data_IF_729390367766
#
_entry.id   IF_729390367766
#
_cell.length_a   1.000
_cell.length_b   1.000
_cell.length_c   1.000
_cell.angle_alpha   90.00
_cell.angle_beta   90.00
_cell.angle_gamma   90.00
#
_symmetry.space_group_name_H-M   'P 1'
#
loop_
_entity.id
_entity.type
_entity.pdbx_description
1 polymer ?
#
# COMPACT_ATOMS: atom_id res chain seq x y z
N UNK A 1 6.89 7.41 -4.47
CA UNK A 1 7.35 6.63 -3.60
C UNK A 1 8.41 6.51 -3.17
N UNK A 2 9.70 6.78 -2.22
CA UNK A 2 11.06 6.77 -2.11
C UNK A 2 11.24 6.24 -0.43
N UNK A 3 12.29 5.69 -0.54
CA UNK A 3 12.98 5.24 1.27
C UNK A 3 12.36 3.98 1.62
N UNK A 4 11.77 3.66 2.76
CA UNK A 4 10.83 2.48 3.11
C UNK A 4 9.65 2.17 2.45
N UNK A 5 9.18 3.01 2.29
CA UNK A 5 7.83 3.01 1.18
C UNK A 5 8.38 2.18 -0.12
N UNK A 6 9.24 2.78 -0.75
CA UNK A 6 9.04 1.92 -1.98
C UNK A 6 9.85 0.51 -1.80
N UNK A 7 10.47 -0.02 -0.89
CA UNK A 7 10.94 -0.81 -0.77
C UNK A 7 9.85 -1.94 -0.26
N UNK A 8 9.15 -1.52 0.64
CA UNK A 8 7.94 -2.41 1.55
C UNK A 8 7.07 -2.62 0.26
N UNK A 9 6.63 -1.60 -0.93
CA UNK A 9 6.16 -1.81 -2.00
C UNK A 9 6.68 -2.66 -3.17
N UNK A 10 7.83 -2.55 -3.55
CA UNK A 10 8.56 -3.44 -4.24
C UNK A 10 8.65 -4.94 -3.92
N UNK A 11 8.89 -5.41 -2.54
CA UNK A 11 9.15 -6.12 -2.20
C UNK A 11 7.97 -7.46 -2.44
N UNK A 12 6.67 -6.90 -2.28
CA UNK A 12 4.96 -7.61 -2.51
C UNK A 12 5.12 -7.76 -4.29
N UNK A 13 5.23 -7.37 -4.94
CA UNK A 13 5.86 -7.24 -6.58
C UNK A 13 6.98 -8.50 -7.13
N UNK A 14 7.94 -8.01 -6.67
CA UNK A 14 9.37 -9.16 -6.21
C UNK A 14 8.67 -10.16 -5.98
N UNK A 15 8.16 -10.64 -5.14
CA UNK A 15 7.46 -11.93 -4.18
C UNK A 15 6.51 -12.76 -5.14
N UNK A 16 5.86 -11.69 -5.41
CA UNK A 16 4.89 -12.44 -7.21
C UNK A 16 5.67 -12.75 -8.33
N UNK A 17 6.84 -11.93 -8.44
CA UNK A 17 7.35 -12.64 -9.56
C UNK A 17 8.13 -13.90 -9.58
N UNK A 18 8.85 -13.54 -8.30
CA UNK A 18 10.11 -14.30 -7.94
C UNK A 18 9.07 -16.02 -7.81
N UNK A 19 8.01 -15.68 -7.53
CA UNK A 19 7.28 -17.56 -7.65
C UNK A 19 6.49 -17.73 -9.09
N UNK A 20 6.73 -16.65 -9.56
CA UNK A 20 5.64 -17.25 -11.07
C UNK A 20 4.53 -16.51 -11.10
N UNK A 21 4.06 -15.93 -10.10
CA UNK A 21 2.64 -15.45 -9.77
C UNK A 21 2.86 -13.97 -10.45
N UNK A 22 1.63 -13.51 -10.62
CA UNK A 22 1.03 -12.62 -10.61
C UNK A 22 -0.11 -11.60 -10.24
N UNK A 23 -0.32 -10.44 -9.29
CA UNK A 23 -1.60 -10.19 -9.08
C UNK A 23 -2.22 -9.50 -10.60
N UNK A 24 -3.74 -9.73 -10.04
CA UNK A 24 -4.69 -9.69 -10.77
C UNK A 24 -6.03 -8.99 -10.14
N UNK A 25 -6.41 -7.78 -11.36
CA UNK A 25 -8.07 -7.15 -10.36
C UNK A 25 -7.54 -5.69 -9.82
N UNK A 26 -8.10 -5.24 -9.17
CA UNK A 26 -8.47 -3.69 -8.65
C UNK A 26 -7.81 -3.85 -7.58
N UNK A 27 -6.97 -2.97 -6.85
CA UNK A 27 -7.37 -2.11 -5.89
C UNK A 27 -7.85 -0.48 -5.40
N UNK A 28 -8.89 -0.31 -4.82
CA UNK A 28 -9.52 0.78 -4.58
C UNK A 28 -8.86 1.41 -3.34
N UNK A 29 -9.07 2.63 -3.44
CA UNK A 29 -8.61 3.79 -2.31
C UNK A 29 -9.13 4.71 -2.28
N UNK A 30 -9.56 4.90 -0.88
CA UNK A 30 -10.30 6.11 -0.24
C UNK A 30 -9.17 7.10 0.74
N UNK A 31 -8.50 8.09 0.40
CA UNK A 31 -7.31 8.80 1.10
C UNK A 31 -7.92 9.75 1.47
N UNK A 32 -7.66 10.54 2.82
CA UNK A 32 -7.32 11.66 3.62
C UNK A 32 -6.65 11.86 4.11
N UNK A 33 -6.72 12.84 4.24
CA UNK A 33 -5.25 13.45 4.91
C UNK A 33 -5.82 13.83 6.49
N UNK A 34 -5.14 13.28 7.34
CA UNK A 34 -5.46 13.06 8.52
C UNK A 34 -5.01 13.97 9.25
N UNK A 35 -3.71 14.56 9.11
CA UNK A 35 -2.69 15.25 10.07
C UNK A 35 -1.67 15.83 9.31
N UNK A 36 -1.34 17.25 9.77
CA UNK A 36 -0.63 17.70 8.84
C UNK A 36 0.42 18.69 10.34
N UNK A 37 1.39 18.46 10.49
CA UNK A 37 2.49 19.03 11.74
C UNK A 37 2.83 20.14 10.95
N UNK A 38 2.46 21.74 11.26
CA UNK A 38 2.98 22.84 10.92
C UNK A 38 4.35 23.51 11.41
N UNK A 39 4.38 23.17 12.96
CA UNK A 39 5.37 22.81 13.41
C UNK A 39 6.82 22.58 13.41
N UNK A 40 6.69 21.75 12.57
CA UNK A 40 8.17 20.41 12.28
C UNK A 40 8.82 21.64 11.16
N UNK A 41 10.22 21.97 10.67
CA UNK A 41 10.68 22.32 10.27
C UNK A 41 10.49 21.92 8.87
N UNK A 42 10.17 21.01 8.61
CA UNK A 42 9.58 20.20 7.14
C UNK A 42 8.77 20.04 7.53
N UNK A 43 7.18 20.00 6.81
CA UNK A 43 5.73 19.53 7.34
C UNK A 43 5.54 18.44 7.20
N UNK A 44 5.24 17.37 7.62
CA UNK A 44 4.91 16.44 7.81
C UNK A 44 3.53 15.37 7.97
N UNK A 45 2.99 15.49 6.69
CA UNK A 45 1.56 15.11 7.11
C UNK A 45 1.50 13.68 6.71
N UNK A 46 0.64 12.97 8.25
CA UNK A 46 -0.42 11.66 7.70
C UNK A 46 -1.24 11.33 7.21
N UNK A 47 -1.41 10.24 6.00
CA UNK A 47 -2.44 10.08 5.10
C UNK A 47 -2.87 8.65 5.22
N UNK A 48 -4.02 8.55 5.83
CA UNK A 48 -5.08 7.37 5.99
C UNK A 48 -6.11 7.49 4.90
N UNK A 49 -5.82 5.71 4.39
CA UNK A 49 -6.76 5.66 3.34
C UNK A 49 -7.18 4.64 3.49
N UNK A 50 -8.83 4.17 3.47
CA UNK A 50 -9.25 2.93 3.41
C UNK A 50 -8.89 1.74 2.22
N UNK A 51 -8.32 0.67 2.15
CA UNK A 51 -7.72 0.06 1.06
C UNK A 51 -8.76 -1.03 0.89
N UNK A 52 -9.21 -1.00 -0.15
CA UNK A 52 -9.86 -2.61 -0.57
C UNK A 52 -9.01 -3.12 -1.55
N UNK A 53 -9.12 -4.50 -0.74
CA UNK A 53 -8.82 -5.55 -1.88
C UNK A 53 -9.49 -6.46 -2.03
N UNK A 54 -10.59 -6.98 -2.08
CA UNK A 54 -11.82 -7.90 -2.07
C UNK A 54 -11.78 -8.23 -3.73
N UNK A 55 -11.45 -7.13 -4.85
CA UNK A 55 -11.29 -8.07 -5.91
C UNK A 55 -9.58 -8.54 -6.66
N UNK A 56 -9.09 -8.06 -5.83
CA UNK A 56 -7.32 -8.76 -6.09
C UNK A 56 -7.45 -9.96 -5.84
N UNK A 57 -6.74 -10.52 -6.64
CA UNK A 57 -6.47 -12.19 -7.08
C UNK A 57 -4.69 -12.37 -7.19
N UNK A 58 -4.19 -13.36 -6.86
CA UNK A 58 -3.20 -13.88 -7.17
C UNK A 58 -3.09 -14.76 -7.77
N UNK A 59 -2.40 -14.91 -9.02
CA UNK A 59 -3.04 -16.03 -9.91
C UNK A 59 -1.21 -16.82 -10.62
N UNK A 60 -1.22 -17.65 -10.78
CA UNK A 60 -0.05 -18.47 -11.66
C UNK A 60 -0.18 -17.59 -12.65
N UNK A 61 0.71 -17.15 -13.26
CA UNK A 61 1.64 -16.54 -14.55
C UNK A 61 1.38 -17.30 -15.41
N UNK A 62 2.34 -18.70 -15.73
CA UNK A 62 1.71 -19.51 -16.47
C UNK A 62 0.52 -20.27 -17.10
N UNK A 63 -0.12 -20.08 -16.31
CA UNK A 63 -1.56 -21.17 -16.22
C UNK A 63 -2.80 -20.16 -15.59
N UNK A 64 -2.68 -19.34 -15.35
CA UNK A 64 -3.69 -18.27 -14.50
C UNK A 64 -4.70 -18.85 -13.29
N UNK A 65 -3.80 -20.01 -13.02
CA UNK A 65 -4.93 -20.89 -11.90
C UNK A 65 -4.24 -20.29 -10.34
N UNK A 66 -5.84 -19.76 -9.71
CA UNK A 66 -5.86 -19.10 -8.32
C UNK A 66 -5.13 -19.73 -7.96
N UNK A 67 -3.97 -18.31 -6.83
CA UNK A 67 -3.49 -18.72 -5.88
C UNK A 67 -3.89 -17.80 -4.51
N UNK A 68 -4.26 -19.49 -3.50
CA UNK A 68 -4.74 -18.90 -2.17
C UNK A 68 -4.04 -17.76 -1.77
N UNK A 69 -4.54 -16.16 -1.28
CA UNK A 69 -3.76 -15.94 0.02
C UNK A 69 -4.02 -15.94 1.25
N UNK A 70 -3.22 -16.23 1.97
CA UNK A 70 -3.69 -15.74 3.66
C UNK A 70 -4.84 -15.13 3.40
N UNK A 71 -5.80 -15.68 4.75
CA UNK A 71 -6.57 -15.03 5.03
C UNK A 71 -6.43 -13.66 5.62
N UNK A 72 -7.39 -12.68 5.16
CA UNK A 72 -6.81 -11.16 5.54
C UNK A 72 -8.15 -10.36 5.19
N UNK A 73 -8.47 -9.44 6.30
CA UNK A 73 -9.72 -8.41 6.15
C UNK A 73 -9.11 -8.23 4.38
N UNK A 74 -10.44 -7.71 3.58
CA UNK A 74 -10.69 -7.52 2.10
C UNK A 74 -10.06 -5.96 2.16
N UNK A 75 -11.01 -5.60 3.67
CA UNK A 75 -10.71 -3.98 3.64
C UNK A 75 -10.03 -3.55 4.78
N UNK A 76 -9.04 -2.45 4.71
CA UNK A 76 -8.24 -2.02 5.92
C UNK A 76 -7.74 -0.88 6.02
N UNK A 77 -7.19 -0.39 7.25
CA UNK A 77 -6.75 1.17 7.07
C UNK A 77 -5.69 0.73 6.68
N UNK A 78 -4.94 1.73 5.91
CA UNK A 78 -3.47 1.93 5.62
C UNK A 78 -3.07 3.39 5.96
N UNK A 79 -1.98 3.48 6.88
CA UNK A 79 -1.45 4.80 7.13
C UNK A 79 -0.20 5.04 6.67
N UNK A 80 -0.05 6.10 5.98
CA UNK A 80 1.67 6.64 5.19
C UNK A 80 1.55 8.16 5.87
N UNK A 81 3.35 7.91 5.57
CA UNK A 81 3.57 9.27 5.91
C UNK A 81 4.05 10.26 4.42
N UNK A 82 4.34 11.24 4.10
CA UNK A 82 4.81 11.87 3.21
C UNK A 82 5.69 12.94 3.77
N UNK A 83 6.15 13.18 3.00
CA UNK A 83 7.47 14.33 2.82
C UNK A 83 7.17 15.06 1.72
N UNK A 84 7.60 16.46 1.61
CA UNK A 84 7.93 17.66 0.42
C UNK A 84 9.47 17.12 0.45
N UNK A 85 9.55 16.65 -1.12
CA UNK A 85 10.83 16.70 -1.48
C UNK A 85 10.98 16.62 -2.98
N UNK A 86 12.09 17.94 -3.31
CA UNK A 86 11.86 17.81 -4.87
C UNK A 86 10.65 18.81 -5.38
N UNK A 87 9.96 19.82 -4.62
CA UNK A 87 8.83 20.68 -4.87
C UNK A 87 7.11 19.50 -5.26
N UNK A 88 8.03 18.38 -4.58
CA UNK A 88 6.75 17.12 -4.54
C UNK A 88 6.24 16.70 -2.99
N UNK A 89 5.03 15.97 -3.02
CA UNK A 89 5.03 15.10 -2.17
C UNK A 89 4.96 13.96 -2.39
N UNK A 90 5.69 12.99 -1.55
CA UNK A 90 6.52 12.02 -1.84
C UNK A 90 5.86 10.96 -0.36
N UNK A 91 5.51 9.64 -0.54
CA UNK A 91 5.13 9.04 0.73
C UNK A 91 6.15 8.53 0.92
N UNK A 92 7.08 8.39 2.16
CA UNK A 92 8.38 7.58 2.72
C UNK A 92 8.64 6.64 3.21
N UNK A 93 6.93 6.14 3.78
CA UNK A 93 6.71 5.18 5.07
C UNK A 93 4.87 5.04 4.77
N UNK A 94 4.87 3.06 4.73
CA UNK A 94 3.41 3.05 5.23
C UNK A 94 3.48 1.70 6.22
N UNK A 95 2.10 1.77 6.69
CA UNK A 95 1.93 0.75 7.43
C UNK A 95 0.42 -0.02 7.26
N UNK A 96 0.26 -1.44 7.22
CA UNK A 96 -1.46 -1.59 6.66
C UNK A 96 -1.85 -2.68 7.31
N UNK A 97 -2.80 -1.42 8.25
CA UNK A 97 -3.49 -1.86 9.56
C UNK A 97 -4.90 -2.53 9.45
N UNK A 98 -3.92 -3.85 9.05
CA UNK A 98 -4.91 -5.31 8.30
C UNK A 98 -5.81 -5.77 9.57
N UNK A 99 -5.85 -5.47 10.87
CA UNK A 99 -6.91 -5.83 11.85
C UNK A 99 -7.85 -4.71 12.41
N UNK A 100 -7.32 -3.28 11.44
CA UNK A 100 -8.38 -2.45 11.92
C UNK A 100 -9.55 -2.19 10.11
N UNK A 101 -10.85 -2.48 10.73
CA UNK A 101 -11.94 -2.46 9.45
C UNK A 101 -11.80 -0.75 9.06
N UNK A 102 -11.54 -0.48 7.81
CA UNK A 102 -12.73 0.69 7.54
C UNK A 102 -13.88 0.45 7.82
#
# INVERSE_FOLDING_TARGET
MTGQARIKWATGALDCQANGHRAVGEVKRQAEVTTLDLAAPIPSPTVTACTDISMLKVVNAADGTDVPLPSQLPRYVQTAAAAFQEGRWTITDFVNERNRPC
#
